data_IF_938252843787
#
_entry.id   IF_938252843787
#
_cell.length_a   1.000
_cell.length_b   1.000
_cell.length_c   1.000
_cell.angle_alpha   90.00
_cell.angle_beta   90.00
_cell.angle_gamma   90.00
#
_symmetry.space_group_name_H-M   'P 1'
#
loop_
_entity.id
_entity.type
_entity.pdbx_description
1 polymer ?
#
# COMPACT_ATOMS: atom_id res chain seq x y z
N UNK A 1 3.40 16.23 -4.41
CA UNK A 1 2.40 16.73 -3.33
C UNK A 1 1.78 15.58 -2.83
N UNK A 2 1.82 15.77 -1.73
CA UNK A 2 1.44 14.24 -0.58
C UNK A 2 -0.28 14.90 -0.60
N UNK A 3 -0.78 13.63 -0.85
CA UNK A 3 -2.46 14.01 -1.05
C UNK A 3 -2.81 14.40 0.83
N UNK A 4 -3.53 15.52 1.27
CA UNK A 4 -3.60 15.29 2.93
C UNK A 4 -4.97 13.98 2.88
N UNK A 5 -4.25 13.12 3.13
CA UNK A 5 -5.35 11.55 3.24
C UNK A 5 -5.39 11.92 4.45
N UNK A 6 -6.74 11.50 4.57
CA UNK A 6 -7.57 11.55 6.03
C UNK A 6 -6.65 10.19 6.71
N UNK A 7 -6.79 9.74 7.93
CA UNK A 7 -6.74 8.93 8.46
C UNK A 7 -7.48 7.84 8.76
N UNK A 8 -8.84 7.96 8.71
CA UNK A 8 -9.89 7.58 8.66
C UNK A 8 -10.07 6.86 7.03
N UNK A 9 -9.43 7.62 5.89
CA UNK A 9 -10.08 6.66 4.61
C UNK A 9 -8.83 6.06 4.58
N UNK A 10 -7.55 6.67 4.75
CA UNK A 10 -6.34 5.55 5.23
C UNK A 10 -7.00 4.15 5.63
N UNK A 11 -7.04 3.97 6.54
CA UNK A 11 -7.89 3.03 7.69
C UNK A 11 -8.93 2.13 6.80
N UNK A 12 -9.72 2.74 6.28
CA UNK A 12 -10.95 2.05 5.21
C UNK A 12 -10.33 1.87 4.33
N UNK A 13 -9.64 2.35 3.68
CA UNK A 13 -8.73 1.61 2.58
C UNK A 13 -7.99 0.16 2.67
N UNK A 14 -6.94 0.81 3.83
CA UNK A 14 -6.21 -0.90 3.99
C UNK A 14 -7.45 -2.05 4.80
N UNK A 15 -8.33 -1.30 5.19
CA UNK A 15 -9.00 -2.57 6.13
C UNK A 15 -10.00 -3.44 4.61
N UNK A 16 -10.19 -2.45 3.52
CA UNK A 16 -11.13 -3.29 2.43
C UNK A 16 -9.88 -4.26 1.95
N UNK A 17 -8.31 -3.39 1.69
CA UNK A 17 -7.60 -4.15 0.92
C UNK A 17 -7.31 -5.84 1.62
N UNK A 18 -6.89 -5.87 3.07
CA UNK A 18 -7.27 -7.22 3.62
C UNK A 18 -8.31 -7.45 3.91
N UNK A 19 -9.69 -7.18 3.35
CA UNK A 19 -10.63 -7.86 3.77
C UNK A 19 -10.83 -8.65 2.38
N UNK A 20 -10.05 -8.09 0.96
CA UNK A 20 -9.95 -8.27 -0.60
C UNK A 20 -9.09 -9.32 -0.81
N UNK A 21 -8.00 -9.08 0.11
CA UNK A 21 -6.76 -10.36 -0.09
C UNK A 21 -7.16 -11.82 0.12
N UNK A 22 -8.14 -12.36 -0.49
CA UNK A 22 -8.38 -13.51 -0.75
C UNK A 22 -7.65 -13.47 -2.05
N UNK A 23 -6.85 -14.64 -2.14
CA UNK A 23 -5.82 -15.15 -3.91
C UNK A 23 -4.47 -15.35 -3.32
N UNK A 24 -4.27 -15.10 -2.28
CA UNK A 24 -2.70 -14.93 -2.15
C UNK A 24 -1.91 -13.55 -1.80
N UNK A 25 -0.75 -14.10 -1.90
CA UNK A 25 0.36 -12.63 -1.83
C UNK A 25 0.21 -11.76 -3.18
N UNK A 26 0.43 -12.44 -3.93
CA UNK A 26 0.27 -11.92 -5.95
C UNK A 26 -0.98 -10.77 -5.66
N UNK A 27 -2.45 -11.75 -5.04
CA UNK A 27 -3.57 -11.30 -5.57
C UNK A 27 -3.68 -9.58 -4.56
N UNK A 28 -3.15 -9.87 -3.43
CA UNK A 28 -2.77 -8.85 -2.12
C UNK A 28 -2.03 -7.11 -3.02
N UNK A 29 -1.30 -7.96 -3.72
CA UNK A 29 -0.09 -6.69 -4.01
C UNK A 29 -0.83 -6.06 -5.07
N UNK A 30 -1.32 -7.08 -6.34
CA UNK A 30 -1.97 -6.68 -7.25
C UNK A 30 -3.24 -5.62 -6.98
N UNK A 31 -4.03 -5.76 -5.74
CA UNK A 31 -5.20 -5.22 -5.28
C UNK A 31 -4.67 -3.90 -4.99
N UNK A 32 -3.53 -4.11 -3.64
CA UNK A 32 -2.72 -2.92 -3.60
C UNK A 32 -2.34 -1.89 -4.64
N UNK A 33 -1.70 -2.12 -5.59
CA UNK A 33 -1.30 -1.80 -6.57
C UNK A 33 -2.44 -0.91 -7.50
N UNK A 34 -3.29 -1.08 -7.60
CA UNK A 34 -4.87 -0.84 -8.02
C UNK A 34 -5.54 0.07 -7.26
N UNK A 35 -5.53 0.20 -5.90
CA UNK A 35 -6.17 0.71 -4.88
C UNK A 35 -5.08 2.14 -4.55
N UNK A 36 -3.86 1.69 -4.71
CA UNK A 36 -3.09 2.82 -4.13
C UNK A 36 -2.62 4.25 -5.46
N UNK A 37 -2.28 3.36 -6.37
CA UNK A 37 -1.82 3.63 -8.13
C UNK A 37 -3.16 4.21 -8.66
N UNK A 38 -4.20 3.20 -9.50
CA UNK A 38 -5.06 3.42 -10.18
C UNK A 38 -6.71 4.38 -9.18
N UNK A 39 -6.90 3.91 -8.46
CA UNK A 39 -8.39 4.28 -7.50
C UNK A 39 -8.25 5.56 -7.18
N UNK A 40 -6.83 5.94 -6.11
CA UNK A 40 -6.99 7.14 -5.73
C UNK A 40 -5.50 7.71 -5.92
N UNK A 41 -4.55 7.41 -6.77
CA UNK A 41 -3.33 7.85 -7.21
C UNK A 41 -2.57 8.37 -6.09
N UNK A 42 -2.58 7.83 -5.06
CA UNK A 42 -1.45 8.32 -3.78
C UNK A 42 -0.01 7.90 -3.96
N UNK A 43 0.36 7.13 -4.73
CA UNK A 43 0.92 6.60 -5.51
C UNK A 43 1.00 6.58 -6.87
N UNK A 44 2.79 6.78 -7.40
CA UNK A 44 2.48 6.60 -9.02
C UNK A 44 3.66 5.56 -8.86
N UNK A 45 2.98 4.74 -10.37
CA UNK A 45 3.52 3.18 -10.80
C UNK A 45 4.76 2.73 -10.56
N UNK A 46 6.25 4.09 -10.77
CA UNK A 46 7.58 4.15 -10.30
C UNK A 46 7.82 4.07 -8.70
N UNK A 47 7.01 4.60 -8.00
CA UNK A 47 7.10 4.74 -6.17
C UNK A 47 6.67 3.22 -5.65
N UNK A 48 5.58 2.75 -6.51
CA UNK A 48 4.84 1.52 -6.18
C UNK A 48 6.01 0.42 -6.89
N UNK A 49 5.96 0.48 -7.68
CA UNK A 49 7.33 -0.74 -8.14
C UNK A 49 8.27 -0.63 -7.23
N UNK A 50 8.90 0.82 -7.04
CA UNK A 50 10.51 0.73 -6.25
C UNK A 50 9.95 0.09 -4.90
N UNK A 51 9.05 0.66 -4.51
CA UNK A 51 8.31 -0.14 -3.33
C UNK A 51 8.20 -1.56 -3.16
N UNK A 52 7.57 -2.08 -3.79
CA UNK A 52 7.63 -3.56 -4.24
C UNK A 52 9.21 -4.71 -4.10
N UNK A 53 9.93 -3.76 -4.72
CA UNK A 53 11.39 -4.14 -5.01
C UNK A 53 11.76 -4.50 -4.00
N UNK A 54 11.93 -3.17 -3.26
CA UNK A 54 12.49 -3.08 -1.85
C UNK A 54 11.75 -3.95 -0.68
N UNK A 55 10.22 -4.38 -0.86
CA UNK A 55 10.03 -4.95 0.14
C UNK A 55 10.45 -6.51 -0.63
N UNK A 56 10.60 -7.08 -1.74
CA UNK A 56 11.09 -8.39 -2.17
C UNK A 56 12.76 -8.73 -1.56
N UNK A 57 13.34 -7.56 -1.34
CA UNK A 57 14.59 -7.71 -0.96
C UNK A 57 14.70 -8.23 0.52
N UNK A 58 13.58 -7.71 1.14
CA UNK A 58 13.58 -7.45 2.61
C UNK A 58 13.18 -9.11 3.44
N UNK A 59 13.60 -9.84 4.02
CA UNK A 59 13.04 -10.95 4.25
C UNK A 59 11.52 -10.71 5.06
N UNK A 60 10.62 -11.14 4.66
CA UNK A 60 9.60 -11.26 5.20
C UNK A 60 8.76 -11.11 4.58
N UNK A 61 7.07 -11.04 4.73
CA UNK A 61 5.49 -10.62 4.06
C UNK A 61 5.62 -9.21 3.29
N UNK A 62 5.89 -9.37 2.49
CA UNK A 62 6.27 -8.59 1.49
C UNK A 62 5.09 -7.39 1.57
N UNK A 63 4.00 -8.25 0.97
CA UNK A 63 2.68 -7.24 1.11
C UNK A 63 2.62 -6.29 2.25
N UNK A 64 2.73 -7.07 3.30
CA UNK A 64 2.62 -6.26 4.58
C UNK A 64 3.29 -5.08 4.86
N UNK A 65 4.52 -5.27 4.17
CA UNK A 65 5.91 -4.05 4.47
C UNK A 65 5.50 -3.23 3.36
N UNK A 66 5.05 -3.66 2.08
CA UNK A 66 4.79 -2.53 1.25
C UNK A 66 3.28 -1.67 1.71
N UNK A 67 2.63 -2.36 2.63
CA UNK A 67 1.25 -1.66 3.10
C UNK A 67 1.70 -0.75 4.07
N UNK A 68 2.98 -1.03 5.01
CA UNK A 68 3.14 -0.05 6.21
C UNK A 68 4.06 0.77 5.55
N UNK A 69 4.77 0.77 4.45
CA UNK A 69 5.40 1.36 3.93
C UNK A 69 4.67 2.63 3.26
N UNK A 70 3.39 2.11 2.14
CA UNK A 70 2.76 3.22 1.78
C UNK A 70 1.85 4.16 2.78
N UNK A 71 1.21 3.40 3.92
CA UNK A 71 1.12 4.34 5.00
C UNK A 71 1.90 5.33 5.64
N UNK A 72 2.76 4.78 5.76
CA UNK A 72 3.91 5.69 6.42
C UNK A 72 4.16 6.69 5.23
N UNK A 73 4.17 6.21 3.52
CA UNK A 73 4.43 7.38 2.65
C UNK A 73 3.36 8.52 3.11
N UNK A 74 2.56 8.14 2.94
CA UNK A 74 1.23 9.12 2.97
C UNK A 74 0.75 9.52 4.30
N UNK A 75 0.84 9.34 5.66
CA UNK A 75 0.58 10.01 6.92
C UNK A 75 2.07 9.78 7.76
N UNK A 76 2.85 9.36 7.43
CA UNK A 76 4.09 9.66 8.36
C UNK A 76 3.61 8.20 9.43
N UNK A 77 4.13 8.29 10.76
CA UNK A 77 4.68 7.35 11.62
C UNK A 77 2.29 7.52 11.87
N UNK A 78 1.95 7.89 11.68
CA UNK A 78 0.53 7.01 12.50
C UNK A 78 0.00 6.48 10.72
N UNK A 79 0.49 6.70 10.39
CA UNK A 79 0.27 5.32 8.77
C UNK A 79 0.81 4.45 8.67
N UNK A 80 1.93 4.16 9.37
CA UNK A 80 2.89 3.02 9.12
C UNK A 80 2.75 1.87 10.24
#
# INVERSE_FOLDING_TARGET
MIPSVGLADLFRQFLRIGLLSFGGPAAQIALMHRVLVDERGWLNERQFLNALSFCMLLPGPEAMQLATYAGWRLRGIAGG
#
